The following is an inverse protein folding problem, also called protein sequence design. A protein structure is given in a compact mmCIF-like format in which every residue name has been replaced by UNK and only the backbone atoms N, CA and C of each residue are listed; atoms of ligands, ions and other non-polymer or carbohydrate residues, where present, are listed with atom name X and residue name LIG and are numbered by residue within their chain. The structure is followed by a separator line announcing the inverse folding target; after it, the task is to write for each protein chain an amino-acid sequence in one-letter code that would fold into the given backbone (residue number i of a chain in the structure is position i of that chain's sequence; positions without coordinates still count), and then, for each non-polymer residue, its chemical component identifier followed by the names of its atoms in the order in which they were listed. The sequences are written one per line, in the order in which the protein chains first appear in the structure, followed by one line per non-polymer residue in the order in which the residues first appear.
data_IF_664425336324
#
_entry.id   IF_664425336324
#
_cell.length_a   1.000
_cell.length_b   1.000
_cell.length_c   1.000
_cell.angle_alpha   90.00
_cell.angle_beta   90.00
_cell.angle_gamma   90.00
#
_symmetry.space_group_name_H-M   'P 1'
#
loop_
_entity.id
_entity.type
_entity.pdbx_description
1 polymer ?
#
# COMPACT_ATOMS: atom_id res chain seq x y z
N UNK A 1 -13.69 -4.76 32.01
CA UNK A 1 -12.61 -3.83 31.24
C UNK A 1 -11.57 -4.71 30.57
N UNK A 2 -11.57 -5.05 29.40
CA UNK A 2 -10.57 -5.79 28.92
C UNK A 2 -9.58 -5.30 28.64
N UNK A 3 -8.44 -6.00 28.95
CA UNK A 3 -6.79 -5.40 29.06
C UNK A 3 -6.62 -5.27 27.50
N UNK A 4 -6.85 -4.80 26.56
CA UNK A 4 -5.77 -4.31 25.19
C UNK A 4 -4.85 -4.29 25.02
N UNK A 5 -3.51 -5.03 25.96
CA UNK A 5 -2.60 -5.51 25.83
C UNK A 5 -2.22 -5.24 24.29
N UNK A 6 -0.83 -4.34 24.30
CA UNK A 6 -0.24 -4.10 23.04
C UNK A 6 0.20 -4.78 22.16
N UNK A 7 -0.60 -4.80 20.62
CA UNK A 7 -0.05 -5.35 19.64
C UNK A 7 0.56 -4.32 18.67
N UNK A 8 1.33 -3.33 19.25
CA UNK A 8 1.33 -1.92 19.32
C UNK A 8 2.83 -2.97 17.68
N UNK A 9 2.59 -2.16 16.52
CA UNK A 9 3.27 -2.89 15.18
C UNK A 9 5.25 -2.60 15.87
N UNK A 10 5.54 -3.26 16.35
CA UNK A 10 7.05 -3.00 16.04
C UNK A 10 7.48 -2.38 14.79
N UNK A 11 7.77 -0.99 14.72
CA UNK A 11 7.96 -0.14 13.40
C UNK A 11 9.85 -1.30 13.44
N UNK A 12 9.91 -1.91 11.82
CA UNK A 12 11.36 -2.31 12.21
C UNK A 12 12.41 -1.09 11.33
N UNK A 13 13.66 -1.21 12.08
CA UNK A 13 14.32 -0.51 11.31
C UNK A 13 14.54 -0.51 9.65
N UNK A 14 14.94 0.55 9.09
CA UNK A 14 15.10 0.34 7.40
C UNK A 14 16.59 -0.33 7.47
N UNK A 15 17.90 -0.07 8.36
CA UNK A 15 19.07 -0.84 8.36
C UNK A 15 19.12 -2.59 8.25
N UNK A 16 18.08 -3.02 9.25
CA UNK A 16 17.72 -4.56 9.68
C UNK A 16 17.04 -5.29 8.47
N UNK A 17 15.65 -4.70 8.20
CA UNK A 17 14.73 -4.65 6.94
C UNK A 17 15.95 -4.74 5.57
N UNK A 18 16.82 -3.84 5.46
CA UNK A 18 17.52 -4.03 4.07
C UNK A 18 18.56 -4.91 4.05
N UNK A 19 18.51 -6.30 5.26
CA UNK A 19 19.49 -7.07 5.26
C UNK A 19 18.62 -8.34 5.22
N UNK A 20 17.37 -8.32 5.17
CA UNK A 20 16.48 -9.58 5.13
C UNK A 20 16.36 -9.73 3.43
N UNK A 21 15.22 -9.59 2.93
CA UNK A 21 14.48 -9.39 2.00
C UNK A 21 13.79 -7.76 1.62
N UNK A 22 13.57 -8.15 0.23
CA UNK A 22 12.94 -6.85 -0.86
C UNK A 22 11.49 -6.51 0.08
N UNK A 23 11.14 -7.06 0.60
CA UNK A 23 9.13 -7.38 0.93
C UNK A 23 9.66 -6.40 2.69
N UNK A 24 10.27 -7.01 3.50
CA UNK A 24 10.93 -6.45 4.42
C UNK A 24 11.11 -5.01 4.57
N UNK A 25 11.93 -4.77 3.72
CA UNK A 25 12.65 -2.96 3.40
C UNK A 25 11.72 -2.43 2.73
N UNK A 26 10.81 -2.77 1.62
CA UNK A 26 9.55 -1.88 1.69
C UNK A 26 8.77 -1.86 2.60
N UNK A 27 8.43 -3.01 3.29
CA UNK A 27 7.31 -2.61 4.45
C UNK A 27 7.83 -1.49 5.72
N UNK A 28 9.41 -2.02 5.89
CA UNK A 28 10.30 -0.66 6.83
C UNK A 28 9.85 0.62 6.20
N UNK A 29 10.14 0.76 4.83
CA UNK A 29 10.02 2.45 4.53
C UNK A 29 8.41 2.92 4.32
N UNK A 30 7.81 2.04 4.17
CA UNK A 30 6.44 2.39 4.27
C UNK A 30 6.20 3.26 5.60
N UNK A 31 6.42 2.50 6.39
CA UNK A 31 6.21 2.59 7.49
C UNK A 31 6.88 3.69 7.90
N UNK A 32 8.38 3.85 7.64
CA UNK A 32 8.92 4.97 7.86
C UNK A 32 8.15 6.43 7.56
N UNK A 33 7.58 6.25 6.14
CA UNK A 33 7.23 7.46 5.60
C UNK A 33 5.18 8.04 6.20
N UNK A 34 5.14 6.74 6.66
CA UNK A 34 4.10 7.19 7.30
C UNK A 34 4.13 7.77 8.49
N UNK A 35 4.87 7.27 9.45
CA UNK A 35 5.06 8.20 10.53
C UNK A 35 5.69 9.33 10.67
N UNK A 36 6.51 9.90 9.38
CA UNK A 36 6.89 11.13 9.28
C UNK A 36 6.04 12.06 8.65
N UNK A 37 4.81 11.41 7.95
CA UNK A 37 3.60 12.15 7.18
C UNK A 37 2.59 12.75 8.43
N UNK A 38 2.58 11.82 9.77
CA UNK A 38 1.73 11.51 11.02
C UNK A 38 1.74 12.76 11.78
N UNK A 39 3.55 12.99 11.78
CA UNK A 39 4.41 14.31 12.49
C UNK A 39 4.27 15.39 12.17
N UNK A 40 3.84 15.56 10.74
CA UNK A 40 3.92 16.48 9.94
C UNK A 40 5.25 16.79 9.00
N UNK A 41 5.15 16.66 7.90
CA UNK A 41 5.86 17.64 6.64
C UNK A 41 5.64 18.85 6.77
N UNK A 42 6.68 19.14 5.54
CA UNK A 42 6.91 20.77 5.22
C UNK A 42 6.16 20.23 3.66
N UNK A 43 5.31 21.32 2.74
CA UNK A 43 4.39 21.46 2.13
C UNK A 43 5.18 21.04 0.88
N UNK A 44 5.94 21.46 0.62
CA UNK A 44 7.34 20.41 -0.09
C UNK A 44 7.99 19.15 -0.42
N UNK A 45 7.39 18.43 0.88
CA UNK A 45 7.87 17.29 1.07
C UNK A 45 7.12 16.32 1.07
N UNK A 46 5.69 17.02 1.18
CA UNK A 46 4.52 15.96 1.57
C UNK A 46 4.03 15.33 0.08
N UNK A 47 3.97 15.86 -0.99
CA UNK A 47 3.69 15.75 -2.40
C UNK A 47 5.07 14.57 -2.80
N UNK A 48 5.99 14.56 -2.46
CA UNK A 48 6.89 13.55 -2.59
C UNK A 48 6.96 12.16 -2.03
N UNK A 49 6.93 12.29 -0.44
CA UNK A 49 6.48 11.01 -0.04
C UNK A 49 4.96 10.46 0.08
N UNK A 50 4.08 11.56 -0.07
CA UNK A 50 2.66 10.64 -0.73
C UNK A 50 2.77 9.41 -1.65
N UNK A 51 3.61 10.45 -2.86
CA UNK A 51 4.01 9.56 -4.08
C UNK A 51 4.82 8.19 -3.77
N UNK A 52 5.86 8.52 -2.60
CA UNK A 52 6.85 7.32 -2.79
C UNK A 52 5.80 6.52 -1.28
N UNK A 53 5.10 6.76 -0.64
CA UNK A 53 4.10 5.73 -0.05
C UNK A 53 3.04 4.88 -0.93
N UNK A 54 2.28 5.04 -2.04
CA UNK A 54 1.76 4.66 -2.86
C UNK A 54 2.69 3.80 -3.71
N UNK A 55 3.75 4.66 -4.51
CA UNK A 55 4.33 3.22 -5.18
C UNK A 55 5.02 2.30 -4.25
N UNK A 56 5.64 2.14 -2.74
CA UNK A 56 5.69 2.00 -2.21
C UNK A 56 4.69 0.46 -2.01
N UNK A 57 2.92 0.97 -1.64
CA UNK A 57 2.06 -0.04 -1.54
C UNK A 57 1.87 -0.63 -2.76
N UNK A 58 1.58 -0.50 -3.71
CA UNK A 58 1.62 -1.19 -5.14
C UNK A 58 2.66 -1.86 -5.33
N UNK A 59 3.60 -1.70 -4.77
CA UNK A 59 5.26 -2.61 -5.33
C UNK A 59 5.12 -3.93 -4.22
N UNK A 60 4.70 -3.41 -2.94
CA UNK A 60 3.98 -4.39 -1.63
C UNK A 60 2.73 -5.22 -2.27
N UNK A 61 2.26 -5.18 -3.02
CA UNK A 61 0.72 -5.81 -3.84
C UNK A 61 1.54 -6.67 -4.78
N UNK A 62 2.36 -6.02 -5.80
CA UNK A 62 2.78 -7.09 -6.29
C UNK A 62 3.29 -8.23 -5.95
N UNK A 63 4.31 -8.04 -5.27
CA UNK A 63 4.87 -8.92 -4.17
C UNK A 63 4.47 -10.14 -3.42
N UNK A 64 3.57 -9.25 -3.08
CA UNK A 64 2.32 -10.35 -1.90
C UNK A 64 1.69 -11.64 -3.21
N UNK A 65 1.37 -10.69 -4.25
CA UNK A 65 0.74 -11.52 -5.76
C UNK A 65 1.49 -12.24 -6.81
N UNK A 66 2.67 -12.13 -6.24
CA UNK A 66 3.83 -13.20 -6.99
C UNK A 66 4.11 -13.92 -5.97
N UNK A 67 4.14 -13.89 -4.76
CA UNK A 67 4.42 -14.70 -3.94
C UNK A 67 3.17 -16.11 -3.70
N UNK A 68 1.75 -15.39 -4.13
CA UNK A 68 0.78 -16.19 -3.66
C UNK A 68 0.15 -16.75 -5.21
N UNK A 69 0.95 -16.33 -5.79
CA UNK A 69 0.43 -16.26 -7.49
C UNK A 69 1.22 -17.21 -8.78
N UNK A 70 1.18 -18.75 -7.94
CA UNK A 70 0.53 -19.72 -8.72
C UNK A 70 -1.03 -19.63 -8.18
N UNK A 71 -1.84 -18.41 -8.99
CA UNK A 71 -2.99 -18.50 -9.10
C UNK A 71 -3.85 -17.05 -8.77
N UNK A 72 -3.55 -16.19 -9.74
CA UNK A 72 -4.47 -14.96 -9.49
C UNK A 72 -5.11 -14.16 -10.90
N UNK A 73 -6.03 -14.79 -11.33
CA UNK A 73 -6.84 -14.31 -12.96
C UNK A 73 -6.65 -13.17 -13.30
N UNK A 74 -6.62 -12.64 -14.36
CA UNK A 74 -6.81 -11.51 -14.60
C UNK A 74 -7.65 -10.90 -14.68
N UNK A 75 -7.85 -9.50 -14.22
CA UNK A 75 -8.36 -8.11 -14.55
C UNK A 75 -9.15 -7.90 -16.03
N UNK A 76 -10.60 -9.01 -16.01
CA UNK A 76 -11.16 -8.65 -17.37
C UNK A 76 -11.74 -7.20 -17.25
N UNK A 77 -11.08 -6.16 -18.60
CA UNK A 77 -11.75 -5.11 -18.17
C UNK A 77 -13.22 -5.45 -18.88
N UNK A 78 -14.24 -4.71 -18.07
CA UNK A 78 -15.73 -4.83 -18.61
C UNK A 78 -16.08 -3.59 -18.79
N UNK A 79 -16.08 -3.65 -20.19
CA UNK A 79 -16.74 -2.76 -21.41
C UNK A 79 -18.08 -2.56 -20.74
N UNK A 80 -18.34 -1.42 -19.97
CA UNK A 80 -19.61 -0.80 -19.81
C UNK A 80 -20.07 -0.22 -21.11
N UNK A 81 -21.59 -0.59 -21.44
CA UNK A 81 -22.11 -0.31 -22.74
C UNK A 81 -23.66 0.22 -21.55
N UNK A 82 -23.57 1.95 -21.66
CA UNK A 82 -24.95 2.40 -20.96
C UNK A 82 -26.35 1.67 -21.85
N UNK A 83 -27.29 1.41 -21.32
CA UNK A 83 -28.31 0.99 -21.71
C UNK A 83 -28.48 2.59 -21.57
N UNK A 84 -28.97 3.20 -23.21
CA UNK A 84 -30.06 4.01 -23.33
C UNK A 84 -31.81 3.86 -23.01
N UNK A 85 -32.08 3.90 -21.74
CA UNK A 85 -33.71 3.76 -21.65
C UNK A 85 -34.33 4.99 -22.85
N UNK A 86 -34.75 4.27 -23.49
CA UNK A 86 -35.36 5.65 -24.52
C UNK A 86 -37.24 5.38 -23.60
N UNK A 87 -37.27 7.17 -23.18
CA UNK A 87 -38.69 6.71 -22.55
C UNK A 87 -40.04 7.06 -23.69
N UNK A 88 -40.72 6.38 -24.06
CA UNK A 88 -41.91 6.16 -24.61
C UNK A 88 -42.48 6.90 -23.91
N UNK A 89 -43.62 7.85 -25.29
CA UNK A 89 -44.27 9.06 -25.11
C UNK A 89 -45.36 8.80 -24.33
#
# INVERSE_FOLDING_TARGET
MSDVGGDEPVQQSVLAAARLDRAALLSAMRDLIATQLDKGVAPRDLASLTKRLADISEELEKLATAGDGEAAGGIEEVEFKPRVVERLP
#
